data_IF_259381586195
#
_entry.id   IF_259381586195
#
_cell.length_a   1.000
_cell.length_b   1.000
_cell.length_c   1.000
_cell.angle_alpha   90.00
_cell.angle_beta   90.00
_cell.angle_gamma   90.00
#
_symmetry.space_group_name_H-M   'P 1'
#
loop_
_entity.id
_entity.type
_entity.pdbx_description
1 polymer ?
#
# COMPACT_ATOMS: atom_id res chain seq x y z
N UNK A 1 -36.84 -28.65 -0.82
CA UNK A 1 -35.55 -29.35 -1.40
C UNK A 1 -34.75 -27.36 -1.68
N UNK A 2 -35.35 -26.59 -2.56
CA UNK A 2 -35.63 -25.37 -2.71
C UNK A 2 -34.93 -24.60 -2.01
N UNK A 3 -34.93 -24.28 -0.52
CA UNK A 3 -35.08 -23.77 0.30
C UNK A 3 -33.42 -23.85 1.05
N UNK A 4 -33.67 -25.13 0.94
CA UNK A 4 -32.21 -25.57 1.60
C UNK A 4 -30.56 -25.46 0.10
N UNK A 5 -30.93 -25.24 -0.60
CA UNK A 5 -30.16 -25.05 -1.79
C UNK A 5 -29.45 -23.34 -2.01
N UNK A 6 -30.83 -22.91 -1.53
CA UNK A 6 -30.57 -21.15 -1.35
C UNK A 6 -30.07 -20.97 -0.32
N UNK A 7 -29.71 -21.29 0.49
CA UNK A 7 -29.29 -21.46 2.58
C UNK A 7 -27.96 -21.35 2.27
N UNK A 8 -27.43 -22.68 1.48
CA UNK A 8 -26.39 -23.33 1.16
C UNK A 8 -25.35 -22.33 0.05
N UNK A 9 -26.40 -22.08 -1.04
CA UNK A 9 -25.95 -20.66 -1.79
C UNK A 9 -25.33 -19.18 -1.19
N UNK A 10 -25.83 -18.93 -0.28
CA UNK A 10 -25.30 -17.59 0.50
C UNK A 10 -24.25 -17.62 1.16
N UNK A 11 -24.50 -19.01 2.07
CA UNK A 11 -23.20 -19.34 2.86
C UNK A 11 -21.79 -19.62 2.21
N UNK A 12 -22.17 -19.87 0.91
CA UNK A 12 -21.29 -20.62 0.38
C UNK A 12 -20.77 -19.06 -0.75
N UNK A 13 -21.49 -18.11 -0.99
CA UNK A 13 -20.86 -17.09 -1.67
C UNK A 13 -20.78 -15.86 -0.51
N UNK A 14 -20.87 -15.89 1.00
CA UNK A 14 -20.16 -15.35 2.39
C UNK A 14 -19.15 -15.96 2.46
N UNK A 15 -18.67 -17.02 2.49
CA UNK A 15 -17.51 -17.85 2.34
C UNK A 15 -16.57 -17.52 1.64
N UNK A 16 -16.36 -17.40 0.59
CA UNK A 16 -15.62 -16.93 -0.75
C UNK A 16 -15.65 -15.51 -1.06
N UNK A 17 -16.49 -14.65 -0.04
CA UNK A 17 -16.08 -13.27 -0.02
C UNK A 17 -15.05 -12.99 1.03
N UNK A 18 -14.99 -14.08 2.51
CA UNK A 18 -14.01 -14.05 3.30
C UNK A 18 -12.54 -14.40 2.87
N UNK A 19 -12.04 -14.51 1.92
CA UNK A 19 -10.86 -15.71 1.61
C UNK A 19 -10.60 -14.45 0.15
N UNK A 20 -10.76 -13.05 0.10
CA UNK A 20 -10.51 -12.43 -0.95
C UNK A 20 -8.93 -12.12 -1.31
N UNK A 21 -8.04 -12.61 -1.89
CA UNK A 21 -6.87 -12.11 -2.51
C UNK A 21 -7.83 -11.24 -3.68
N UNK A 22 -7.98 -9.98 -3.10
CA UNK A 22 -8.67 -8.73 -4.24
C UNK A 22 -7.20 -7.74 -4.83
N UNK A 23 -7.10 -8.31 -6.03
CA UNK A 23 -6.23 -7.35 -6.50
C UNK A 23 -7.13 -6.58 -7.18
N UNK A 24 -7.20 -5.29 -6.75
CA UNK A 24 -8.11 -4.15 -7.42
C UNK A 24 -7.24 -2.94 -7.63
N UNK A 25 -7.76 -2.44 -9.11
CA UNK A 25 -7.14 -0.90 -9.21
C UNK A 25 -7.99 0.16 -8.37
N UNK A 26 -7.59 0.68 -7.34
CA UNK A 26 -8.33 2.18 -6.95
C UNK A 26 -8.09 3.50 -7.78
N UNK A 27 -9.38 3.95 -7.96
CA UNK A 27 -9.29 5.27 -8.51
C UNK A 27 -8.96 6.44 -7.42
N UNK A 28 -8.17 7.82 -7.43
CA UNK A 28 -8.50 8.25 -6.47
C UNK A 28 -9.94 8.37 -5.65
N UNK A 29 -9.67 8.03 -4.25
CA UNK A 29 -11.03 8.96 -3.74
C UNK A 29 -11.83 7.13 -3.30
N UNK A 30 -11.44 5.91 -4.06
CA UNK A 30 -11.56 4.83 -3.66
C UNK A 30 -10.74 3.94 -2.21
N UNK A 31 -11.33 2.84 -1.83
CA UNK A 31 -10.64 2.43 -0.65
C UNK A 31 -11.33 0.96 -1.35
N UNK A 32 -9.63 0.11 -0.70
CA UNK A 32 -9.81 -1.26 -0.48
C UNK A 32 -9.85 -2.09 0.71
N UNK A 33 -10.07 -2.68 0.98
CA UNK A 33 -10.36 -3.56 2.10
C UNK A 33 -9.50 -4.90 2.12
N UNK A 34 -8.63 -5.39 2.96
CA UNK A 34 -7.98 -6.58 3.03
C UNK A 34 -7.94 -6.91 4.41
N UNK A 35 -8.53 -7.81 4.54
CA UNK A 35 -8.91 -8.95 5.83
C UNK A 35 -7.58 -10.13 6.09
N UNK A 36 -7.31 -10.30 7.17
CA UNK A 36 -5.97 -10.96 7.38
C UNK A 36 -4.90 -11.95 6.60
N UNK A 37 -4.91 -10.51 5.55
CA UNK A 37 -3.61 -10.43 4.47
C UNK A 37 -2.13 -11.13 5.17
N UNK A 38 -1.28 -12.02 4.64
CA UNK A 38 -0.32 -12.16 4.64
C UNK A 38 0.65 -11.49 4.36
N UNK A 39 0.07 -10.77 2.70
CA UNK A 39 1.03 -9.64 2.59
C UNK A 39 0.16 -9.08 1.75
N UNK A 40 0.33 -7.63 1.82
CA UNK A 40 -0.60 -6.68 0.90
C UNK A 40 0.70 -5.74 0.07
N UNK A 41 -0.09 -5.65 -1.42
CA UNK A 41 1.28 -4.83 -1.77
C UNK A 41 0.26 -3.77 -2.69
N UNK A 42 1.11 -2.85 -2.59
CA UNK A 42 0.26 -1.50 -3.26
C UNK A 42 1.26 -0.88 -4.03
N UNK A 43 0.77 -0.79 -5.54
CA UNK A 43 1.69 -0.43 -6.86
C UNK A 43 1.08 0.34 -7.34
N UNK A 44 2.03 2.17 -7.93
CA UNK A 44 1.38 2.78 -8.72
C UNK A 44 1.14 2.36 -10.13
N UNK A 45 0.05 2.73 -10.39
CA UNK A 45 -0.74 1.84 -11.95
C UNK A 45 -0.82 3.03 -12.77
N UNK A 46 -0.49 4.72 -12.47
CA UNK A 46 -0.72 5.63 -13.13
C UNK A 46 -1.95 6.06 -13.47
N UNK A 47 -2.04 7.01 -14.36
CA UNK A 47 -3.49 7.97 -14.04
C UNK A 47 -2.77 9.44 -13.25
N UNK A 48 -3.41 10.75 -13.94
CA UNK A 48 -3.27 11.62 -13.53
C UNK A 48 -2.38 12.60 -13.99
N UNK A 49 -1.80 13.70 -14.49
CA UNK A 49 -1.35 14.69 -14.62
C UNK A 49 -0.03 14.47 -14.82
N UNK A 50 0.72 14.56 -15.73
CA UNK A 50 2.22 14.43 -15.78
C UNK A 50 3.26 14.82 -14.26
N UNK A 51 2.99 15.77 -13.84
CA UNK A 51 3.21 16.40 -12.80
C UNK A 51 2.78 15.97 -11.57
N UNK A 52 1.73 15.34 -11.58
CA UNK A 52 1.15 14.56 -10.15
C UNK A 52 0.39 13.18 -10.57
N UNK A 53 1.85 12.36 -10.74
CA UNK A 53 1.62 10.85 -11.02
C UNK A 53 1.53 10.50 -9.41
N UNK A 54 2.24 10.68 -8.71
CA UNK A 54 2.22 10.02 -7.46
C UNK A 54 0.88 9.51 -6.61
N UNK A 55 0.83 8.55 -6.88
CA UNK A 55 0.25 7.42 -6.07
C UNK A 55 0.05 7.81 -4.44
N UNK A 56 -1.25 8.12 -3.86
CA UNK A 56 -1.18 8.45 -2.56
C UNK A 56 -2.21 7.88 -1.76
N UNK A 57 -2.00 6.83 -0.83
CA UNK A 57 -2.70 6.07 -0.06
C UNK A 57 -2.40 6.59 1.46
N UNK A 58 -3.80 6.79 2.12
CA UNK A 58 -3.61 6.59 3.28
C UNK A 58 -4.17 4.93 4.18
N UNK A 59 -3.05 4.33 5.03
CA UNK A 59 -2.77 3.05 5.04
C UNK A 59 -3.57 2.40 6.88
N UNK A 60 -5.34 2.51 7.28
CA UNK A 60 -4.84 2.01 8.53
C UNK A 60 -5.14 0.50 8.79
N UNK A 61 -4.70 0.05 9.34
CA UNK A 61 -4.47 -1.19 9.96
C UNK A 61 -5.51 -1.52 11.79
N UNK A 62 -5.96 -2.30 11.78
CA UNK A 62 -6.52 -2.73 13.14
C UNK A 62 -5.99 -3.33 13.88
N UNK A 63 -5.07 -4.47 13.73
CA UNK A 63 -3.81 -4.70 14.48
C UNK A 63 -3.28 -3.75 15.39
N UNK A 64 -3.18 -2.74 14.90
CA UNK A 64 -2.23 -1.91 16.21
C UNK A 64 -2.91 -0.28 15.89
N UNK A 65 -4.28 0.06 15.35
CA UNK A 65 -5.04 1.06 15.16
C UNK A 65 -4.11 2.37 14.57
N UNK A 66 -3.60 2.08 13.70
CA UNK A 66 -2.31 2.82 13.38
C UNK A 66 -2.55 3.23 12.11
N UNK A 67 -2.71 5.07 11.47
CA UNK A 67 -3.05 5.35 9.69
C UNK A 67 -1.58 5.92 9.44
N UNK A 68 -0.95 4.81 8.31
CA UNK A 68 0.12 5.23 7.74
C UNK A 68 -0.16 5.86 6.64
N UNK A 69 0.49 6.93 5.77
CA UNK A 69 0.70 7.77 4.58
C UNK A 69 1.47 7.17 3.86
N UNK A 70 1.40 6.90 3.01
CA UNK A 70 1.95 6.15 2.02
C UNK A 70 2.15 7.26 0.57
N UNK A 71 3.21 7.24 -0.24
CA UNK A 71 3.45 8.35 -1.27
C UNK A 71 4.39 7.16 -2.06
N UNK A 72 3.53 6.91 -3.76
CA UNK A 72 4.36 5.95 -4.50
C UNK A 72 4.55 7.06 -5.81
N UNK A 73 5.87 7.57 -6.14
CA UNK A 73 6.31 8.37 -7.02
C UNK A 73 7.75 7.73 -7.69
N UNK A 74 7.34 6.66 -8.48
CA UNK A 74 8.29 6.42 -9.56
C UNK A 74 9.10 7.75 -10.32
N UNK A 75 8.47 8.61 -10.36
CA UNK A 75 8.62 9.60 -11.72
C UNK A 75 9.51 11.08 -10.75
N UNK A 76 9.67 11.23 -9.01
CA UNK A 76 9.75 11.83 -8.18
C UNK A 76 11.52 11.70 -7.93
N UNK A 77 11.79 12.74 -7.94
CA UNK A 77 13.33 12.96 -7.35
C UNK A 77 13.25 13.21 -6.29
N UNK A 78 14.35 11.96 -5.46
CA UNK A 78 13.71 11.94 -4.04
C UNK A 78 15.80 12.05 -3.40
N UNK A 79 15.98 12.19 -1.94
CA UNK A 79 17.32 12.46 -1.81
C UNK A 79 18.12 13.73 -2.26
N UNK A 80 19.30 13.83 -2.10
CA UNK A 80 19.90 14.73 -2.22
C UNK A 80 21.06 14.30 -3.70
N UNK A 81 21.02 14.98 -4.72
CA UNK A 81 22.40 15.05 -5.50
C UNK A 81 23.32 15.20 -5.17
N UNK A 82 24.42 14.46 -5.06
CA UNK A 82 25.88 14.42 -4.07
C UNK A 82 26.86 15.45 -5.43
N UNK A 83 27.76 16.15 -4.67
CA UNK A 83 28.83 16.52 -5.79
C UNK A 83 27.99 18.46 -6.62
N UNK A 84 27.08 18.43 -6.17
CA UNK A 84 26.13 19.86 -6.65
C UNK A 84 26.83 21.07 -6.00
N UNK A 85 26.97 21.22 -4.62
CA UNK A 85 27.77 22.13 -4.06
C UNK A 85 29.21 22.26 -3.83
N UNK A 86 29.96 23.95 -4.10
CA UNK A 86 31.30 23.73 -3.50
C UNK A 86 32.05 23.03 -2.91
N UNK A 87 31.20 22.92 -1.45
CA UNK A 87 32.00 22.37 0.00
C UNK A 87 31.64 20.65 -0.08
N UNK A 88 31.30 20.28 -0.94
CA UNK A 88 31.11 18.69 -1.37
C UNK A 88 32.47 17.76 -1.59
N UNK A 89 33.48 18.99 -2.50
CA UNK A 89 34.55 18.55 -2.27
C UNK A 89 35.73 18.82 -0.46
N UNK A 90 35.23 19.21 0.02
CA UNK A 90 35.55 18.40 1.92
C UNK A 90 34.99 17.87 2.30
N UNK A 91 33.55 17.67 2.42
CA UNK A 91 32.94 16.83 3.24
C UNK A 91 32.86 15.55 2.53
N UNK A 92 33.01 15.24 1.15
CA UNK A 92 33.31 13.82 0.58
C UNK A 92 31.61 13.56 0.65
N UNK A 93 30.66 13.72 0.77
CA UNK A 93 29.31 13.18 0.75
C UNK A 93 29.18 12.50 -0.84
N UNK A 94 28.72 11.51 -0.49
CA UNK A 94 28.51 10.50 -2.02
C UNK A 94 26.63 10.84 -2.61
N UNK A 95 27.07 10.91 -3.63
CA UNK A 95 25.46 11.07 -4.13
C UNK A 95 24.24 9.38 -3.07
N UNK A 96 23.23 10.29 -3.04
CA UNK A 96 22.06 9.84 -2.34
C UNK A 96 21.02 9.88 -3.10
N UNK A 97 21.04 10.44 -4.26
CA UNK A 97 19.62 10.53 -4.95
C UNK A 97 19.10 8.97 -5.67
N UNK A 98 17.95 9.37 -5.50
CA UNK A 98 16.88 8.08 -6.47
C UNK A 98 15.80 8.41 -6.80
N UNK A 99 15.36 8.08 -7.29
CA UNK A 99 13.99 8.23 -7.73
C UNK A 99 12.61 7.33 -6.72
N UNK A 100 11.71 8.05 -6.59
CA UNK A 100 10.99 7.33 -5.83
C UNK A 100 10.64 6.13 -5.98
N UNK A 101 9.33 5.20 -4.78
CA UNK A 101 9.18 3.80 -4.91
C UNK A 101 7.89 4.05 -6.23
N UNK A 102 7.81 3.02 -6.87
CA UNK A 102 6.47 2.37 -7.85
C UNK A 102 5.69 1.71 -6.75
N UNK A 103 6.23 0.83 -6.01
CA UNK A 103 5.35 -0.27 -5.34
C UNK A 103 6.62 -0.42 -3.68
N UNK A 104 5.43 -0.75 -2.81
CA UNK A 104 5.80 -1.27 -1.66
C UNK A 104 4.42 -2.32 -1.19
N UNK A 105 5.16 -3.43 -0.02
CA UNK A 105 4.69 -4.71 0.16
C UNK A 105 4.93 -4.39 1.59
N UNK A 106 3.71 -4.85 2.33
CA UNK A 106 3.45 -5.19 3.94
C UNK A 106 3.35 -6.61 3.93
N UNK A 107 3.99 -7.05 5.08
CA UNK A 107 3.87 -8.21 5.43
C UNK A 107 3.43 -8.53 6.81
N UNK A 108 2.57 -9.43 7.01
CA UNK A 108 2.18 -9.98 8.29
C UNK A 108 3.70 -10.20 9.40
N UNK A 109 3.70 -9.51 10.61
CA UNK A 109 4.46 -9.64 11.81
C UNK A 109 3.81 -10.50 12.66
N UNK A 110 4.05 -11.91 12.86
CA UNK A 110 3.67 -12.69 14.39
C UNK A 110 3.72 -12.06 15.87
N UNK A 111 4.80 -11.55 15.81
CA UNK A 111 5.70 -10.66 17.06
C UNK A 111 5.40 -8.90 16.88
N UNK A 112 5.39 -8.67 18.31
CA UNK A 112 5.75 -7.42 18.11
C UNK A 112 7.08 -7.06 18.24
N UNK A 113 7.81 -6.93 17.16
CA UNK A 113 9.41 -6.47 17.10
C UNK A 113 9.36 -5.49 17.67
N UNK A 114 10.09 -4.94 19.09
CA UNK A 114 10.91 -3.87 19.78
C UNK A 114 10.04 -2.50 18.96
N UNK A 115 8.77 -2.25 19.33
CA UNK A 115 7.97 -0.90 18.54
C UNK A 115 8.02 -0.64 16.93
N UNK A 116 8.24 -1.85 15.96
CA UNK A 116 8.24 -1.29 14.68
C UNK A 116 6.67 -2.08 14.23
N UNK A 117 6.22 -2.02 15.11
CA UNK A 117 4.39 -2.78 15.09
C UNK A 117 4.03 -1.89 13.57
N UNK A 118 4.25 -0.82 12.62
CA UNK A 118 3.94 -0.18 12.08
C UNK A 118 3.77 -0.50 10.71
N UNK A 119 4.64 -2.33 10.99
CA UNK A 119 4.38 -3.10 9.65
C UNK A 119 3.16 -4.34 9.73
N UNK A 120 2.50 -4.58 10.84
CA UNK A 120 1.73 -5.71 11.19
C UNK A 120 0.37 -5.49 10.77
N UNK A 121 -0.12 -6.56 9.64
CA UNK A 121 -1.16 -6.35 8.83
C UNK A 121 -2.01 -7.76 9.45
N UNK A 122 -2.09 -8.05 10.15
CA UNK A 122 -2.59 -9.67 11.06
C UNK A 122 -4.36 -9.56 11.15
N UNK A 123 -4.55 -8.38 10.66
CA UNK A 123 -5.86 -7.85 10.83
C UNK A 123 -6.64 -7.30 9.67
N UNK A 124 -7.79 -6.38 10.08
CA UNK A 124 -7.93 -5.59 8.69
C UNK A 124 -7.35 -4.42 8.60
N UNK A 125 -7.30 -4.79 6.94
CA UNK A 125 -6.46 -2.91 6.42
C UNK A 125 -7.83 -2.40 5.76
N UNK A 126 -7.33 -0.87 5.60
CA UNK A 126 -8.43 -0.33 5.18
C UNK A 126 -7.33 0.97 4.26
N UNK A 127 -7.16 0.26 3.10
CA UNK A 127 -6.55 1.23 1.91
C UNK A 127 -7.43 2.39 1.13
N UNK A 128 -7.20 3.67 1.38
CA UNK A 128 -7.66 4.67 1.08
C UNK A 128 -6.67 5.29 -0.02
N UNK A 129 -6.99 5.32 -1.67
CA UNK A 129 -6.20 6.33 -2.68
C UNK A 129 -6.94 7.30 -2.23
N UNK A 130 -5.70 8.42 -1.75
CA UNK A 130 -6.05 9.97 -1.49
C UNK A 130 -5.31 10.89 -2.22
N UNK A 131 -4.78 10.37 -3.29
CA UNK A 131 -4.00 10.67 -4.44
C UNK A 131 -4.34 10.67 -5.86
N UNK A 132 -4.23 11.19 -7.17
CA UNK A 132 -4.10 11.91 -8.51
C UNK A 132 -4.10 10.15 -9.72
N UNK A 133 -3.10 9.51 -8.88
CA UNK A 133 -2.86 8.64 -9.53
C UNK A 133 -3.57 7.16 -9.08
N UNK A 134 -4.17 5.78 -9.69
CA UNK A 134 -4.37 4.87 -9.47
C UNK A 134 -3.45 4.38 -8.81
N UNK A 135 -4.12 3.05 -7.65
CA UNK A 135 -3.04 2.06 -6.97
C UNK A 135 -3.68 1.07 -7.22
N UNK A 136 -2.75 0.34 -7.66
CA UNK A 136 -3.07 -1.41 -7.64
C UNK A 136 -2.93 -2.12 -6.45
N UNK A 137 -3.77 -2.68 -5.32
CA UNK A 137 -3.86 -3.42 -4.21
C UNK A 137 -4.15 -4.47 -4.49
N UNK A 138 -2.71 -5.64 -4.12
CA UNK A 138 -3.00 -6.87 -4.03
C UNK A 138 -2.55 -7.25 -2.53
N UNK A 139 -4.08 -8.16 -1.80
CA UNK A 139 -4.12 -8.32 -0.83
C UNK A 139 -3.94 -10.25 -1.27
N UNK A 140 -2.73 -10.74 -0.30
CA UNK A 140 -2.24 -12.12 -0.54
C UNK A 140 -2.12 -12.43 0.48
#
# INVERSE_FOLDING_TARGET
>A
MKNLAVVLLVAVASFCLASSAFAESLAPGQMAKCTNANSITLENAGGGSEDRGAANASIWKSSNFTTVPLSLSPNDHQNFEGGGSAGNADVGMGNKHSMGKSKVTFTSQDNFSRGDSIGDISGEVRITNTGTANINVNCG
#
